data_IF_528178189365
#
_entry.id   IF_528178189365
#
_cell.length_a   1.000
_cell.length_b   1.000
_cell.length_c   1.000
_cell.angle_alpha   90.00
_cell.angle_beta   90.00
_cell.angle_gamma   90.00
#
_symmetry.space_group_name_H-M   'P 1'
#
loop_
_entity.id
_entity.type
_entity.pdbx_description
1 polymer ?
#
# COMPACT_ATOMS: atom_id res chain seq x y z
N UNK A 1 -91.70 -8.35 -30.71
CA UNK A 1 -91.21 -8.66 -29.76
C UNK A 1 -90.30 -10.08 -30.39
N UNK A 2 -89.09 -10.06 -30.16
CA UNK A 2 -87.93 -11.04 -30.71
C UNK A 2 -86.72 -11.07 -29.98
N UNK A 3 -87.06 -12.24 -29.39
CA UNK A 3 -85.97 -12.27 -28.08
C UNK A 3 -84.85 -12.88 -28.83
N UNK A 4 -83.74 -11.87 -28.34
CA UNK A 4 -82.01 -12.79 -28.80
C UNK A 4 -81.53 -12.71 -27.67
N UNK A 5 -81.32 -14.50 -28.43
CA UNK A 5 -80.82 -15.52 -27.51
C UNK A 5 -79.36 -15.01 -26.85
N UNK A 6 -78.72 -15.80 -25.37
CA UNK A 6 -77.53 -15.84 -25.21
C UNK A 6 -76.17 -16.65 -25.41
N UNK A 7 -76.31 -16.73 -26.81
CA UNK A 7 -75.31 -17.92 -27.27
C UNK A 7 -74.80 -17.24 -28.15
N UNK A 8 -73.62 -16.14 -28.54
CA UNK A 8 -72.94 -15.78 -28.88
C UNK A 8 -71.71 -14.69 -28.51
N UNK A 9 -71.33 -14.72 -27.75
CA UNK A 9 -70.16 -13.69 -27.20
C UNK A 9 -69.42 -14.84 -26.60
N UNK A 10 -68.66 -15.57 -26.67
CA UNK A 10 -67.09 -16.10 -26.35
C UNK A 10 -66.27 -16.13 -27.29
N UNK A 11 -65.67 -15.32 -27.96
CA UNK A 11 -64.94 -15.17 -28.63
C UNK A 11 -63.10 -15.02 -27.49
N UNK A 12 -62.45 -16.04 -27.59
CA UNK A 12 -61.60 -15.76 -26.23
C UNK A 12 -60.66 -15.65 -26.80
N UNK A 13 -59.99 -14.23 -27.02
CA UNK A 13 -58.44 -13.85 -27.15
C UNK A 13 -57.63 -14.07 -26.12
N UNK A 14 -57.04 -15.19 -26.57
CA UNK A 14 -56.31 -15.87 -26.10
C UNK A 14 -54.51 -14.80 -25.79
N UNK A 15 -54.77 -13.74 -24.97
CA UNK A 15 -53.49 -13.30 -24.74
C UNK A 15 -52.18 -13.98 -24.17
N UNK A 16 -51.45 -14.42 -24.99
CA UNK A 16 -50.23 -14.34 -24.81
C UNK A 16 -49.60 -14.12 -23.34
N UNK A 17 -49.14 -14.67 -22.54
CA UNK A 17 -48.60 -13.76 -21.29
C UNK A 17 -47.00 -13.67 -22.26
N UNK A 18 -47.00 -12.09 -21.97
CA UNK A 18 -45.50 -11.76 -22.35
C UNK A 18 -44.79 -11.75 -21.30
N UNK A 19 -44.08 -12.87 -21.91
CA UNK A 19 -42.59 -13.48 -20.49
C UNK A 19 -41.63 -11.99 -20.51
N UNK A 20 -42.35 -10.94 -20.00
CA UNK A 20 -41.09 -10.05 -19.25
C UNK A 20 -39.78 -11.09 -18.67
N UNK A 21 -38.81 -11.21 -19.57
CA UNK A 21 -37.68 -11.34 -19.08
C UNK A 21 -36.99 -10.51 -18.11
N UNK A 22 -37.45 -10.43 -17.09
CA UNK A 22 -37.02 -9.71 -15.80
C UNK A 22 -35.28 -9.94 -15.69
N UNK A 23 -34.58 -9.47 -16.38
CA UNK A 23 -33.13 -9.72 -16.62
C UNK A 23 -32.94 -9.40 -15.11
N UNK A 24 -31.74 -10.29 -14.30
CA UNK A 24 -31.56 -10.69 -13.31
C UNK A 24 -31.20 -8.94 -13.20
N UNK A 25 -31.53 -8.06 -12.15
CA UNK A 25 -30.27 -6.62 -11.83
C UNK A 25 -29.50 -7.41 -10.86
N UNK A 26 -28.40 -7.36 -11.52
CA UNK A 26 -27.05 -7.66 -10.89
C UNK A 26 -27.19 -6.41 -9.86
N UNK A 27 -27.16 -6.62 -8.27
CA UNK A 27 -26.85 -5.84 -7.47
C UNK A 27 -25.74 -5.44 -7.64
N UNK A 28 -25.13 -4.13 -8.25
CA UNK A 28 -23.50 -3.94 -8.97
C UNK A 28 -22.73 -4.35 -7.34
N UNK A 29 -21.56 -4.60 -7.68
CA UNK A 29 -20.54 -4.92 -6.79
C UNK A 29 -19.96 -3.97 -6.04
N UNK A 30 -20.57 -3.02 -5.04
CA UNK A 30 -19.66 -2.08 -4.26
C UNK A 30 -19.30 -2.38 -3.56
N UNK A 31 -17.99 -1.36 -3.46
CA UNK A 31 -16.52 -2.17 -2.60
C UNK A 31 -15.57 -1.04 -1.75
N UNK A 32 -15.23 -1.23 -0.67
CA UNK A 32 -14.57 -0.62 -0.05
C UNK A 32 -13.17 -0.57 0.26
N UNK A 33 -12.64 0.37 0.00
CA UNK A 33 -11.35 0.85 0.30
C UNK A 33 -11.08 1.44 1.20
N UNK A 34 -10.25 1.30 2.32
CA UNK A 34 -9.67 2.05 3.58
C UNK A 34 -8.27 1.99 3.16
N UNK A 35 -7.50 2.99 3.90
CA UNK A 35 -6.09 3.94 3.69
C UNK A 35 -5.73 4.45 4.94
N UNK A 36 -4.71 4.88 5.17
CA UNK A 36 -4.20 5.77 6.49
C UNK A 36 -3.94 6.89 6.04
N UNK A 37 -3.96 7.11 4.65
CA UNK A 37 -3.44 8.49 4.19
C UNK A 37 -4.17 9.72 4.44
N UNK A 38 -3.78 11.11 4.11
CA UNK A 38 -4.89 12.25 4.12
C UNK A 38 -5.87 11.64 3.01
N UNK A 39 -7.25 12.20 3.33
CA UNK A 39 -7.96 12.22 1.31
C UNK A 39 -7.87 13.50 0.94
N UNK A 40 -7.93 13.62 -0.32
CA UNK A 40 -8.31 14.64 -1.17
C UNK A 40 -9.14 13.80 -2.62
N UNK A 41 -8.85 14.60 -3.47
CA UNK A 41 -9.47 14.81 -4.77
C UNK A 41 -9.01 13.33 -5.53
N UNK A 42 -9.24 13.39 -6.85
CA UNK A 42 -9.21 12.36 -7.78
C UNK A 42 -7.36 13.47 -8.65
N UNK A 43 -7.55 14.63 -8.50
CA UNK A 43 -6.31 15.43 -8.74
C UNK A 43 -5.05 16.05 -7.59
N UNK A 44 -5.52 16.34 -6.53
CA UNK A 44 -5.24 16.74 -5.30
C UNK A 44 -4.67 15.99 -4.40
N UNK A 45 -3.98 16.40 -3.23
CA UNK A 45 -3.65 15.38 -1.92
C UNK A 45 -2.40 14.30 -2.22
N UNK A 46 -2.53 13.15 -1.57
CA UNK A 46 -1.54 12.23 -1.49
C UNK A 46 -1.87 11.31 -2.32
N UNK A 47 -1.03 11.21 -3.42
CA UNK A 47 -0.80 10.03 -4.21
C UNK A 47 -1.68 8.52 -4.52
N UNK A 48 -1.59 8.24 -3.01
CA UNK A 48 -1.98 6.78 -2.69
C UNK A 48 -3.83 7.05 -2.37
N UNK A 49 -3.93 8.10 -2.14
CA UNK A 49 -5.43 8.25 -2.09
C UNK A 49 -5.94 8.31 -3.52
N UNK A 50 -5.55 9.45 -4.25
CA UNK A 50 -5.67 9.59 -5.57
C UNK A 50 -5.48 8.31 -6.36
N UNK A 51 -5.23 7.46 -6.27
CA UNK A 51 -4.69 6.39 -6.67
C UNK A 51 -6.31 5.33 -6.63
N UNK A 52 -6.47 5.69 -5.06
CA UNK A 52 -7.58 5.00 -4.98
C UNK A 52 -9.11 5.16 -5.44
N UNK A 53 -9.10 6.74 -5.74
CA UNK A 53 -9.91 7.03 -6.48
C UNK A 53 -10.01 7.69 -8.18
N UNK A 54 -8.69 7.07 -8.52
CA UNK A 54 -9.01 6.61 -9.82
C UNK A 54 -9.31 4.80 -10.19
N UNK A 55 -8.86 4.66 -9.26
CA UNK A 55 -9.04 3.11 -9.22
C UNK A 55 -10.81 3.44 -9.41
N UNK A 56 -11.18 3.67 -8.47
CA UNK A 56 -12.61 3.39 -8.12
C UNK A 56 -13.62 4.19 -9.66
N UNK A 57 -13.10 4.82 -9.85
CA UNK A 57 -13.15 5.73 -11.14
C UNK A 57 -13.60 5.09 -12.58
N UNK A 58 -12.09 3.94 -12.73
CA UNK A 58 -11.75 3.22 -13.77
C UNK A 58 -12.69 2.19 -14.08
N UNK A 59 -12.76 1.28 -12.65
CA UNK A 59 -13.52 0.09 -12.50
C UNK A 59 -15.27 0.22 -12.73
N UNK A 60 -15.72 1.85 -12.17
CA UNK A 60 -16.71 1.61 -12.46
C UNK A 60 -17.00 2.06 -13.91
N UNK A 61 -16.26 2.60 -14.62
CA UNK A 61 -16.53 2.91 -15.79
C UNK A 61 -16.52 1.58 -17.10
N UNK A 62 -15.27 0.87 -16.48
CA UNK A 62 -14.85 0.08 -17.34
C UNK A 62 -15.96 -1.38 -17.57
N UNK A 63 -16.63 -1.58 -15.90
CA UNK A 63 -17.92 -2.49 -15.78
C UNK A 63 -19.08 -1.52 -15.57
N UNK A 64 -19.20 -0.27 -16.56
CA UNK A 64 -20.23 -0.04 -16.77
C UNK A 64 -21.63 0.63 -15.35
N UNK A 65 -20.93 0.80 -14.50
CA UNK A 65 -21.39 0.81 -13.08
C UNK A 65 -21.85 -0.93 -12.44
N UNK A 66 -21.55 -1.68 -13.12
CA UNK A 66 -21.57 -3.11 -12.34
C UNK A 66 -20.16 -2.66 -10.92
N UNK A 67 -19.54 -2.38 -11.11
CA UNK A 67 -18.54 -1.95 -9.51
C UNK A 67 -18.91 -0.47 -9.92
N UNK A 68 -18.93 -0.36 -7.88
CA UNK A 68 -18.27 1.02 -7.35
C UNK A 68 -17.59 0.84 -6.14
N UNK A 69 -16.38 1.22 -5.84
CA UNK A 69 -16.07 1.74 -4.67
C UNK A 69 -15.77 3.10 -4.25
N UNK A 70 -16.11 2.76 -2.77
CA UNK A 70 -15.91 3.62 -1.92
C UNK A 70 -14.59 4.02 -0.80
N UNK A 71 -14.26 5.26 -0.84
CA UNK A 71 -12.32 5.78 -0.23
C UNK A 71 -12.71 6.00 0.76
N UNK A 72 -12.29 5.29 1.93
CA UNK A 72 -12.35 5.77 3.46
C UNK A 72 -10.76 5.83 3.75
N UNK A 73 -10.55 7.42 3.53
CA UNK A 73 -9.13 8.17 4.16
C UNK A 73 -9.16 8.30 5.43
N UNK A 74 -7.57 8.44 5.80
CA UNK A 74 -7.57 8.64 7.07
C UNK A 74 -7.73 7.47 8.21
N UNK A 75 -7.50 5.93 7.96
CA UNK A 75 -8.12 5.58 8.69
C UNK A 75 -9.92 5.11 9.53
N UNK A 76 -10.67 6.28 8.49
CA UNK A 76 -11.59 6.30 9.12
C UNK A 76 -12.97 5.30 9.23
N UNK A 77 -12.66 4.28 8.28
CA UNK A 77 -13.55 2.93 8.56
C UNK A 77 -13.24 2.07 9.28
N UNK A 78 -11.65 2.10 9.25
CA UNK A 78 -10.67 0.73 10.34
C UNK A 78 -9.33 1.34 10.67
N UNK A 79 -9.02 1.49 11.42
CA UNK A 79 -7.55 1.42 12.50
C UNK A 79 -6.67 0.90 11.39
N UNK A 80 -5.36 1.40 10.89
CA UNK A 80 -4.31 1.28 9.93
C UNK A 80 -3.78 -0.44 10.28
N UNK A 81 -3.83 -0.70 11.58
CA UNK A 81 -2.75 -2.25 11.83
C UNK A 81 -3.71 -3.39 11.95
N UNK A 82 -5.71 -3.08 12.00
CA UNK A 82 -6.51 -4.16 11.53
C UNK A 82 -7.15 -3.99 10.38
N UNK A 83 -6.40 -3.35 9.47
CA UNK A 83 -6.89 -3.32 7.85
C UNK A 83 -6.53 -4.52 7.30
N UNK A 84 -5.34 -5.00 7.34
CA UNK A 84 -4.71 -6.85 6.72
C UNK A 84 -5.53 -7.35 7.77
N UNK A 85 -6.00 -7.73 8.59
CA UNK A 85 -6.36 -8.79 9.51
C UNK A 85 -7.85 -8.79 8.87
N UNK A 86 -8.56 -7.77 8.76
CA UNK A 86 -9.71 -7.73 8.23
C UNK A 86 -9.93 -8.22 6.93
N UNK A 87 -9.26 -8.06 5.71
CA UNK A 87 -9.45 -8.32 4.66
C UNK A 87 -9.24 -9.73 4.80
N UNK A 88 -8.20 -10.56 5.25
CA UNK A 88 -7.97 -11.92 5.38
C UNK A 88 -9.41 -12.52 5.93
N UNK A 89 -10.38 -11.74 6.47
CA UNK A 89 -11.29 -12.48 7.02
C UNK A 89 -13.07 -12.04 6.65
N UNK A 90 -12.28 -11.42 5.34
CA UNK A 90 -13.33 -10.89 4.33
C UNK A 90 -14.69 -9.88 5.09
N UNK A 91 -14.17 -9.05 6.27
CA UNK A 91 -14.67 -7.77 6.79
C UNK A 91 -14.23 -6.88 6.22
N UNK A 92 -13.34 -6.56 5.39
CA UNK A 92 -13.05 -5.34 4.46
C UNK A 92 -12.92 -5.91 2.90
N UNK A 93 -12.99 -4.70 2.06
CA UNK A 93 -12.99 -5.27 0.84
C UNK A 93 -11.50 -5.35 0.65
N UNK A 94 -10.88 -4.20 0.10
CA UNK A 94 -9.51 -3.66 -0.06
C UNK A 94 -9.02 -2.90 0.84
N UNK A 95 -7.64 -2.77 0.86
CA UNK A 95 -6.95 -1.48 1.22
C UNK A 95 -5.50 -1.39 0.84
N UNK A 96 -5.07 0.14 0.93
CA UNK A 96 -3.75 0.35 0.45
C UNK A 96 -3.22 0.77 1.37
N UNK A 97 -1.73 -0.61 1.83
CA UNK A 97 -0.76 -0.50 2.95
C UNK A 97 0.05 -1.07 2.86
N UNK A 98 1.68 -0.81 3.20
CA UNK A 98 2.23 -1.54 3.82
C UNK A 98 2.09 -2.72 3.99
N UNK A 99 2.81 -4.19 3.54
CA UNK A 99 2.51 -5.14 3.52
C UNK A 99 3.49 -5.58 4.79
N UNK A 100 4.64 -4.57 5.44
CA UNK A 100 5.45 -5.16 6.25
C UNK A 100 4.25 -4.78 7.98
N UNK A 101 3.06 -3.62 7.51
CA UNK A 101 2.53 -3.63 8.47
C UNK A 101 1.58 -5.03 8.82
N UNK A 102 1.88 -5.94 8.69
CA UNK A 102 1.29 -7.99 8.91
C UNK A 102 2.09 -8.73 9.51
N UNK A 103 3.85 -7.61 9.40
CA UNK A 103 5.02 -8.62 9.60
C UNK A 103 4.52 -8.88 11.07
N UNK A 104 4.00 -8.96 12.14
CA UNK A 104 4.06 -9.53 13.44
C UNK A 104 3.23 -10.59 13.30
N UNK A 105 2.04 -10.81 12.15
CA UNK A 105 1.08 -11.81 12.23
C UNK A 105 2.09 -12.61 11.49
N UNK A 106 2.39 -12.05 10.34
CA UNK A 106 3.23 -13.30 9.23
C UNK A 106 4.60 -12.72 8.61
N UNK A 107 6.01 -12.82 8.99
CA UNK A 107 7.19 -12.72 9.25
C UNK A 107 7.40 -12.57 8.03
N UNK A 108 6.99 -13.62 7.02
CA UNK A 108 7.30 -13.45 5.04
C UNK A 108 6.81 -12.07 4.72
N UNK A 109 6.29 -11.18 5.78
CA UNK A 109 5.88 -9.79 4.73
C UNK A 109 6.27 -8.60 5.23
N UNK A 110 7.46 -8.73 6.29
CA UNK A 110 8.55 -7.76 6.38
C UNK A 110 9.33 -7.80 5.81
N UNK A 111 9.40 -8.46 4.19
CA UNK A 111 10.15 -8.72 3.45
C UNK A 111 10.00 -7.04 2.34
N UNK A 112 8.88 -6.40 2.60
CA UNK A 112 8.76 -5.80 1.73
C UNK A 112 8.92 -4.43 1.94
N UNK A 113 9.31 -4.04 3.57
CA UNK A 113 10.34 -3.38 3.49
C UNK A 113 11.51 -3.53 4.30
N UNK A 114 12.23 -4.36 4.02
CA UNK A 114 13.75 -5.10 3.95
C UNK A 114 14.66 -4.00 3.69
N UNK A 115 15.76 -3.55 4.78
CA UNK A 115 16.48 -2.55 4.06
C UNK A 115 17.77 -2.97 3.66
N UNK A 116 18.08 -2.02 2.95
CA UNK A 116 19.30 -2.48 1.58
C UNK A 116 18.83 -4.24 0.35
N UNK A 117 17.43 -3.87 0.75
CA UNK A 117 17.23 -5.34 -0.56
C UNK A 117 16.61 -4.51 -1.64
N UNK A 118 15.77 -3.55 -1.63
CA UNK A 118 15.42 -2.92 -2.63
C UNK A 118 15.94 -1.45 -2.74
N UNK A 119 16.83 -1.29 -3.50
CA UNK A 119 17.25 -0.12 -3.35
C UNK A 119 16.78 0.85 -4.93
N UNK A 120 16.31 0.53 -5.73
CA UNK A 120 15.78 1.28 -6.65
C UNK A 120 14.20 0.97 -7.58
N UNK A 121 13.66 1.85 -7.71
CA UNK A 121 11.79 1.52 -8.36
C UNK A 121 11.97 0.43 -9.51
N UNK A 122 13.01 0.38 -10.37
CA UNK A 122 12.95 -0.46 -11.54
C UNK A 122 13.47 -2.01 -10.51
N UNK A 123 14.28 -1.98 -10.11
CA UNK A 123 14.26 -3.29 -9.01
C UNK A 123 12.81 -3.74 -8.55
N UNK A 124 12.20 -2.84 -7.92
CA UNK A 124 11.22 -3.18 -7.17
C UNK A 124 9.67 -3.53 -7.97
N UNK A 125 9.76 -2.82 -9.09
CA UNK A 125 8.88 -2.94 -9.93
C UNK A 125 8.79 -4.66 -10.73
N UNK A 126 10.14 -4.90 -11.57
CA UNK A 126 10.70 -5.75 -11.66
C UNK A 126 10.46 -7.45 -10.78
N UNK A 127 10.33 -7.12 -9.22
CA UNK A 127 9.51 -8.39 -8.59
C UNK A 127 8.16 -8.92 -9.12
N UNK A 128 7.34 -8.12 -9.72
CA UNK A 128 5.96 -8.58 -10.08
C UNK A 128 6.41 -9.79 -10.98
N UNK A 129 7.23 -9.66 -11.62
CA UNK A 129 7.39 -10.70 -13.06
C UNK A 129 8.25 -11.92 -12.53
N UNK A 130 9.17 -11.65 -11.61
CA UNK A 130 10.38 -12.44 -11.35
C UNK A 130 9.90 -13.71 -10.34
N UNK A 131 10.61 -14.60 -10.13
CA UNK A 131 10.14 -15.74 -8.98
C UNK A 131 9.91 -15.35 -8.00
N UNK A 132 10.15 -14.19 -7.46
CA UNK A 132 10.25 -13.13 -6.19
C UNK A 132 8.82 -12.95 -5.59
N UNK A 133 7.92 -12.06 -6.62
CA UNK A 133 6.76 -11.76 -7.13
C UNK A 133 5.76 -12.87 -7.14
N UNK A 134 5.93 -13.68 -7.57
CA UNK A 134 4.91 -14.43 -7.72
C UNK A 134 5.00 -15.63 -6.32
N UNK A 135 6.15 -15.84 -5.69
CA UNK A 135 6.11 -16.32 -4.40
C UNK A 135 5.32 -15.58 -3.46
N UNK A 136 5.66 -14.67 -3.66
CA UNK A 136 5.12 -13.40 -2.47
C UNK A 136 2.91 -13.21 -2.98
N UNK A 137 3.05 -13.28 -4.02
CA UNK A 137 1.51 -13.33 -4.43
C UNK A 137 1.08 -14.71 -4.08
N UNK A 138 1.32 -15.88 -4.40
CA UNK A 138 1.36 -17.56 -3.70
C UNK A 138 0.59 -17.18 -2.02
N UNK A 139 1.78 -16.60 -1.79
CA UNK A 139 1.32 -16.07 -0.37
C UNK A 139 0.92 -15.96 0.50
N UNK A 140 0.71 -14.06 -0.45
CA UNK A 140 -0.55 -13.54 0.62
C UNK A 140 -1.54 -14.00 -0.15
N UNK A 141 -2.13 -14.73 -0.90
CA UNK A 141 -3.45 -15.47 -1.95
C UNK A 141 -3.73 -16.80 -0.39
N UNK A 142 -2.69 -17.43 -0.25
CA UNK A 142 -2.66 -18.54 1.07
C UNK A 142 -2.93 -18.09 2.11
N UNK A 143 -2.90 -16.68 2.51
CA UNK A 143 -3.46 -15.90 3.65
C UNK A 143 -4.92 -15.46 3.61
N UNK A 144 -5.11 -15.46 2.11
CA UNK A 144 -6.58 -14.63 2.23
C UNK A 144 -6.58 -12.94 1.60
N UNK A 145 -5.71 -13.17 0.98
CA UNK A 145 -5.31 -11.15 0.55
C UNK A 145 -4.82 -11.60 -1.16
N UNK A 146 -5.51 -10.58 -2.16
CA UNK A 146 -5.00 -10.82 -3.31
C UNK A 146 -3.91 -9.36 -3.55
N UNK A 147 -2.70 -9.42 -4.01
CA UNK A 147 -2.34 -8.01 -4.96
C UNK A 147 -2.98 -7.67 -6.03
N UNK A 148 -3.24 -6.42 -5.67
CA UNK A 148 -4.19 -5.54 -7.33
C UNK A 148 -3.34 -4.75 -8.31
N UNK A 149 -2.44 -3.78 -7.15
CA UNK A 149 -1.58 -2.66 -7.52
C UNK A 149 -0.05 -2.78 -7.11
N UNK A 150 0.93 -3.08 -7.36
CA UNK A 150 2.28 -3.24 -6.88
C UNK A 150 3.00 -1.58 -6.64
N UNK A 151 2.77 -1.15 -5.67
CA UNK A 151 3.40 0.08 -5.49
C UNK A 151 4.35 -0.08 -4.61
N UNK A 152 5.77 0.50 -5.13
CA UNK A 152 7.08 0.74 -4.52
C UNK A 152 7.25 2.21 -4.42
N UNK A 153 7.93 2.90 -3.04
CA UNK A 153 7.90 3.79 -2.28
C UNK A 153 9.27 3.82 -1.69
N UNK A 154 10.11 4.69 -2.52
CA UNK A 154 11.38 4.97 -1.51
C UNK A 154 11.28 5.90 -0.20
N UNK A 155 12.17 6.12 0.87
CA UNK A 155 11.87 7.11 1.79
C UNK A 155 13.14 7.70 2.50
N UNK A 156 12.84 8.31 3.06
CA UNK A 156 13.75 8.75 3.82
C UNK A 156 13.97 9.33 5.19
N UNK A 157 14.30 10.12 6.53
CA UNK A 157 14.33 10.65 7.52
C UNK A 157 14.36 12.10 7.89
N UNK A 158 13.22 12.08 8.36
CA UNK A 158 12.19 13.57 9.26
C UNK A 158 13.27 13.20 10.54
N UNK A 159 13.57 14.40 11.18
CA UNK A 159 14.44 14.44 12.53
C UNK A 159 14.29 15.45 12.75
N UNK A 160 13.73 16.04 14.25
CA UNK A 160 13.55 17.22 14.96
C UNK A 160 15.15 17.93 15.63
N UNK A 161 16.33 16.94 15.84
CA UNK A 161 17.05 17.46 16.48
C UNK A 161 18.50 17.37 15.79
N UNK A 162 19.05 16.64 15.00
CA UNK A 162 20.48 16.26 14.41
C UNK A 162 19.94 15.48 12.93
N UNK A 163 20.58 15.73 12.00
CA UNK A 163 20.92 14.68 10.94
C UNK A 163 20.72 13.21 11.36
N UNK A 164 19.84 12.27 10.52
CA UNK A 164 20.28 10.83 10.54
C UNK A 164 20.68 10.60 9.10
N UNK A 165 22.07 10.55 8.80
CA UNK A 165 22.54 10.14 7.38
C UNK A 165 23.79 9.02 7.96
N UNK A 166 24.50 9.33 8.67
CA UNK A 166 25.49 7.90 8.54
C UNK A 166 24.74 7.07 10.29
N UNK A 167 24.94 5.78 10.08
CA UNK A 167 24.98 5.15 11.20
C UNK A 167 25.18 5.39 12.38
N UNK A 168 25.93 5.60 12.64
CA UNK A 168 26.33 6.32 13.96
C UNK A 168 25.05 7.33 14.28
N UNK A 169 24.19 8.16 13.59
CA UNK A 169 23.74 9.11 14.00
C UNK A 169 22.83 9.09 15.11
N UNK A 170 22.35 7.13 14.94
CA UNK A 170 21.17 7.00 15.17
C UNK A 170 21.77 6.30 16.86
N UNK A 171 22.46 6.84 17.25
CA UNK A 171 22.80 6.38 18.50
C UNK A 171 21.83 7.10 19.50
N UNK A 172 21.63 6.60 20.12
CA UNK A 172 20.79 7.30 21.72
C UNK A 172 19.29 8.19 21.41
N UNK A 173 18.92 8.06 19.99
CA UNK A 173 17.78 9.11 19.23
C UNK A 173 16.15 7.82 19.32
N UNK A 174 15.74 7.87 19.52
CA UNK A 174 13.92 7.58 19.69
C UNK A 174 13.84 7.87 18.26
N UNK A 175 13.77 6.71 17.62
CA UNK A 175 13.83 6.79 16.13
C UNK A 175 12.57 5.59 15.76
N UNK A 176 11.18 5.89 14.93
CA UNK A 176 10.23 5.36 14.48
C UNK A 176 11.00 4.28 12.82
N UNK A 177 10.65 3.42 12.64
CA UNK A 177 11.65 2.60 11.31
C UNK A 177 10.75 2.41 10.80
N UNK A 178 9.31 1.66 11.14
CA UNK A 178 8.48 1.30 10.17
C UNK A 178 8.30 -0.01 9.64
N UNK A 179 9.19 -0.99 10.21
CA UNK A 179 9.06 -2.09 10.40
C UNK A 179 10.13 -2.65 11.32
N UNK A 180 9.48 -3.91 11.57
CA UNK A 180 10.59 -5.10 12.57
C UNK A 180 11.59 -5.14 12.29
N UNK A 181 12.34 -4.70 10.42
CA UNK A 181 13.61 -5.22 9.94
C UNK A 181 14.38 -4.01 10.23
N UNK A 182 13.44 -2.91 9.71
CA UNK A 182 13.96 -1.64 9.93
C UNK A 182 14.35 -1.51 11.50
N UNK A 183 13.40 -1.32 12.50
CA UNK A 183 13.90 -1.54 13.67
C UNK A 183 14.89 -2.14 14.14
N UNK A 184 15.16 -3.11 13.88
CA UNK A 184 16.57 -4.29 14.13
C UNK A 184 17.94 -3.41 13.66
N UNK A 185 17.87 -2.93 12.47
CA UNK A 185 19.01 -2.34 12.39
C UNK A 185 19.09 -0.81 12.83
N UNK A 186 18.32 0.13 13.34
CA UNK A 186 18.06 1.22 13.80
C UNK A 186 18.43 0.93 15.33
N UNK A 187 18.27 -0.21 16.21
CA UNK A 187 18.65 -0.30 17.16
C UNK A 187 19.82 -1.34 17.18
N UNK A 188 20.28 -2.04 16.46
CA UNK A 188 21.76 -2.40 16.22
C UNK A 188 22.74 -0.91 15.97
N UNK A 189 22.59 0.25 15.05
CA UNK A 189 22.68 1.89 15.27
C UNK A 189 23.07 2.02 16.83
N UNK A 190 22.02 1.71 17.58
CA UNK A 190 22.22 2.13 19.10
C UNK A 190 20.91 2.92 19.46
N UNK A 191 20.00 3.20 18.41
CA UNK A 191 18.71 3.61 18.64
C UNK A 191 17.64 3.20 19.70
N UNK A 192 16.95 3.76 20.55
CA UNK A 192 15.69 3.45 20.71
C UNK A 192 15.19 3.40 20.17
N UNK A 193 13.95 2.50 19.58
CA UNK A 193 13.02 2.06 18.55
C UNK A 193 11.33 2.20 18.95
N UNK A 194 10.73 3.32 17.99
CA UNK A 194 9.30 2.89 18.60
C UNK A 194 8.32 2.38 17.42
N UNK A 195 7.44 1.58 17.47
CA UNK A 195 6.44 0.96 16.77
C UNK A 195 5.15 1.31 16.64
N UNK A 196 5.27 2.27 15.21
CA UNK A 196 3.53 2.60 15.32
C UNK A 196 3.18 2.98 13.62
N UNK A 197 1.96 3.08 12.99
CA UNK A 197 1.98 3.33 11.98
C UNK A 197 2.02 4.88 11.38
N UNK A 198 2.23 5.32 10.19
CA UNK A 198 2.86 6.69 9.74
C UNK A 198 2.27 7.47 9.97
N UNK A 199 0.78 7.51 9.82
CA UNK A 199 -0.39 8.26 9.99
C UNK A 199 -0.37 8.84 11.37
N UNK A 200 -0.12 8.07 12.60
CA UNK A 200 0.81 8.44 14.41
C UNK A 200 1.59 9.37 14.47
N UNK A 201 2.85 9.51 13.26
CA UNK A 201 4.01 10.21 13.43
C UNK A 201 3.93 11.68 13.77
N UNK A 202 3.14 12.44 13.34
CA UNK A 202 2.97 13.77 13.44
C UNK A 202 2.95 14.10 15.11
N UNK A 203 2.01 13.55 15.93
CA UNK A 203 1.57 13.14 17.36
C UNK A 203 2.67 12.74 17.88
N UNK A 204 3.45 11.38 17.16
CA UNK A 204 4.90 11.31 18.36
C UNK A 204 5.89 12.00 17.94
N UNK A 205 6.03 12.99 16.92
CA UNK A 205 7.25 13.29 16.90
C UNK A 205 6.68 15.13 17.36
N UNK A 206 5.52 15.64 17.84
CA UNK A 206 5.27 16.73 17.91
C UNK A 206 5.63 16.93 20.16
N UNK A 207 5.00 15.37 20.20
CA UNK A 207 5.12 14.88 21.92
C UNK A 207 6.29 14.53 22.40
N UNK A 208 7.32 14.10 21.04
CA UNK A 208 8.54 13.94 21.68
C UNK A 208 8.33 12.45 22.04
N UNK A 209 7.43 11.84 21.58
CA UNK A 209 8.07 10.34 21.84
C UNK A 209 8.92 9.70 21.09
N UNK A 210 9.20 10.29 19.57
CA UNK A 210 10.50 10.09 19.02
C UNK A 210 10.94 11.66 18.67
N UNK A 211 12.34 11.18 18.15
CA UNK A 211 12.99 11.90 17.70
C UNK A 211 13.67 11.91 16.28
N UNK A 212 13.21 11.11 15.49
CA UNK A 212 13.36 10.90 14.33
C UNK A 212 12.15 9.93 13.43
N UNK A 213 11.57 10.40 12.25
CA UNK A 213 10.91 8.95 11.91
C UNK A 213 11.39 8.45 10.90
N UNK A 214 11.78 7.46 9.70
CA UNK A 214 11.69 6.74 8.89
C UNK A 214 10.39 6.76 8.30
N UNK A 215 10.27 7.30 7.07
CA UNK A 215 8.70 6.86 5.85
C UNK A 215 8.95 7.19 4.87
N UNK A 216 8.29 6.61 3.62
CA UNK A 216 8.30 7.04 2.43
C UNK A 216 8.13 8.84 1.94
N UNK A 217 8.43 9.02 1.36
CA UNK A 217 8.85 10.43 1.09
C UNK A 217 7.38 11.47 1.02
N UNK A 218 6.27 10.65 0.14
CA UNK A 218 5.15 10.91 0.14
C UNK A 218 4.41 11.17 1.59
N UNK A 219 4.68 10.68 2.23
CA UNK A 219 4.17 10.55 3.76
C UNK A 219 5.22 11.77 4.04
N UNK A 220 6.49 12.15 4.39
CA UNK A 220 7.25 12.88 4.90
C UNK A 220 6.19 13.97 4.47
N UNK A 221 5.49 14.51 3.34
CA UNK A 221 4.84 15.88 3.04
C UNK A 221 3.12 15.54 3.67
N UNK A 222 2.92 14.49 3.37
CA UNK A 222 1.43 14.46 3.71
C UNK A 222 0.91 14.35 4.90
N UNK A 223 1.85 13.68 5.60
CA UNK A 223 1.34 14.06 7.44
C UNK A 223 2.20 15.39 8.31
N UNK A 224 2.72 16.13 7.16
CA UNK A 224 3.10 17.75 7.52
C UNK A 224 4.22 17.73 8.50
N UNK A 225 4.99 16.50 8.50
CA UNK A 225 6.14 16.41 9.54
C UNK A 225 7.40 17.84 8.93
N UNK A 226 7.36 18.23 8.12
CA UNK A 226 8.03 19.25 7.76
C UNK A 226 7.98 20.49 8.78
N UNK A 227 6.79 20.49 9.35
CA UNK A 227 6.67 21.74 10.67
C UNK A 227 7.17 21.12 11.86
N UNK A 228 7.71 19.95 11.98
CA UNK A 228 8.05 19.92 13.18
C UNK A 228 9.65 19.20 13.02
N UNK A 229 10.37 18.49 11.56
CA UNK A 229 11.14 18.41 11.44
C UNK A 229 12.53 19.55 10.68
N UNK A 230 13.87 19.66 11.65
CA UNK A 230 14.83 20.42 11.43
C UNK A 230 15.88 19.78 10.33
N UNK A 231 16.13 18.66 9.72
CA UNK A 231 16.59 18.01 9.31
C UNK A 231 15.71 16.92 8.61
N UNK A 232 16.13 16.95 7.34
CA UNK A 232 15.45 15.70 6.65
C UNK A 232 16.56 14.77 5.64
N UNK A 233 17.03 13.58 5.98
CA UNK A 233 17.72 13.38 4.41
C UNK A 233 16.55 12.17 3.77
N UNK A 234 17.26 12.48 2.38
CA UNK A 234 15.93 12.19 1.77
C UNK A 234 16.40 11.01 0.72
N UNK A 235 15.42 10.31 -0.08
CA UNK A 235 15.55 9.25 -0.95
C UNK A 235 15.70 9.64 -2.07
N UNK A 236 15.72 10.84 -2.52
CA UNK A 236 15.57 11.32 -3.94
C UNK A 236 16.87 11.18 -5.11
N UNK A 237 18.35 10.94 -4.51
CA UNK A 237 18.91 10.58 -4.94
C UNK A 237 19.46 9.14 -5.23
N UNK A 238 19.09 8.63 -3.61
CA UNK A 238 19.96 7.03 -3.52
C UNK A 238 18.97 7.24 -1.45
N UNK A 239 18.53 5.70 -1.85
CA UNK A 239 17.92 5.57 -0.35
C UNK A 239 18.53 3.74 -0.37
N UNK A 240 18.68 3.63 1.27
CA UNK A 240 18.86 2.43 1.64
C UNK A 240 17.63 1.45 1.93
N UNK A 241 16.70 1.86 1.54
CA UNK A 241 15.26 1.12 1.76
C UNK A 241 14.38 1.70 0.52
N UNK A 242 13.41 0.56 0.07
CA UNK A 242 11.94 0.92 -0.57
C UNK A 242 11.17 0.14 0.28
N UNK A 243 10.26 0.34 -0.30
CA UNK A 243 8.56 0.12 0.94
C UNK A 243 7.72 -0.53 -0.07
N UNK A 244 7.04 -1.98 -0.16
CA UNK A 244 6.43 -2.12 -0.84
C UNK A 244 4.71 -2.18 -0.35
N UNK A 245 3.84 -1.45 -0.83
CA UNK A 245 2.94 -0.49 -0.36
C UNK A 245 1.74 -0.71 -1.45
N UNK A 246 1.02 -2.25 -1.52
CA UNK A 246 0.16 -2.51 -2.84
C UNK A 246 -1.09 -1.90 -2.06
N UNK A 247 -1.94 -1.68 -3.38
CA UNK A 247 -3.70 -1.78 -3.24
C UNK A 247 -3.84 -3.61 -3.08
N UNK A 248 -4.31 -3.69 -2.32
CA UNK A 248 -4.67 -5.67 -1.60
C UNK A 248 -6.01 -5.47 -1.72
N UNK A 249 -6.95 -6.40 -2.01
CA UNK A 249 -8.07 -7.06 -1.90
C UNK A 249 -8.21 -8.59 -1.28
N UNK A 250 -9.12 -9.16 -0.78
CA UNK A 250 -9.77 -9.87 0.17
C UNK A 250 -9.88 -10.73 -1.10
N UNK A 251 -9.28 -11.99 -0.80
CA UNK A 251 -9.51 -13.47 -1.64
C UNK A 251 -10.90 -13.95 -1.88
N UNK A 252 -11.30 -13.77 -0.19
CA UNK A 252 -12.86 -13.97 -0.15
C UNK A 252 -14.04 -13.59 -0.94
N UNK A 253 -13.80 -11.98 -1.42
CA UNK A 253 -14.76 -11.35 -2.33
C UNK A 253 -13.67 -11.90 -3.91
N UNK A 254 -12.86 -11.44 -4.06
CA UNK A 254 -12.06 -11.37 -5.05
C UNK A 254 -12.74 -13.11 -5.92
N UNK A 255 -12.52 -13.83 -5.05
CA UNK A 255 -13.23 -15.48 -5.43
C UNK A 255 -14.86 -15.38 -5.48
N UNK A 256 -15.64 -14.26 -5.04
CA UNK A 256 -17.12 -14.27 -5.70
C UNK A 256 -17.16 -13.61 -7.01
N UNK A 257 -16.21 -12.62 -7.53
CA UNK A 257 -15.94 -11.80 -8.31
C UNK A 257 -16.74 -12.65 -9.51
N UNK A 258 -17.47 -12.25 -10.85
CA UNK A 258 -16.97 -12.54 -11.92
C UNK A 258 -15.75 -12.80 -12.71
N UNK A 259 -15.80 -13.61 -14.21
CA UNK A 259 -14.36 -13.86 -14.72
C UNK A 259 -14.12 -11.99 -15.29
N UNK A 260 -15.23 -11.34 -15.69
CA UNK A 260 -15.29 -10.07 -16.18
C UNK A 260 -14.47 -9.15 -14.96
N UNK A 261 -15.27 -9.06 -14.30
CA UNK A 261 -15.09 -7.96 -13.03
C UNK A 261 -13.74 -8.66 -12.52
N UNK A 262 -13.22 -9.66 -12.58
CA UNK A 262 -11.63 -10.00 -11.92
C UNK A 262 -11.00 -9.38 -12.90
N UNK A 263 -10.99 -9.34 -14.38
CA UNK A 263 -10.19 -8.75 -15.50
C UNK A 263 -10.39 -7.35 -15.40
N UNK A 264 -11.17 -6.91 -15.20
CA UNK A 264 -11.75 -5.04 -14.87
C UNK A 264 -10.35 -4.92 -13.92
N UNK A 265 -10.64 -5.45 -12.45
CA UNK A 265 -10.09 -5.14 -11.61
C UNK A 265 -8.66 -5.09 -11.55
N UNK A 266 -7.96 -6.55 -12.06
CA UNK A 266 -6.52 -6.43 -12.20
C UNK A 266 -6.02 -6.02 -13.38
N UNK A 267 -6.89 -5.51 -14.65
CA UNK A 267 -5.92 -4.89 -16.13
C UNK A 267 -5.81 -3.22 -15.21
N UNK A 268 -7.17 -2.96 -14.05
CA UNK A 268 -6.62 -1.10 -13.70
C UNK A 268 -5.98 -1.33 -12.59
N UNK A 269 -5.72 -2.33 -11.56
CA UNK A 269 -4.94 -2.51 -10.76
C UNK A 269 -3.20 -2.14 -11.70
N UNK A 270 -2.69 -2.97 -12.95
CA UNK A 270 -1.79 -3.43 -13.20
C UNK A 270 -1.73 -1.85 -14.08
N UNK A 271 -2.43 -0.73 -14.74
CA UNK A 271 -2.44 0.37 -15.37
C UNK A 271 -1.76 1.27 -14.57
N UNK A 272 -2.55 1.35 -13.33
CA UNK A 272 -2.05 2.55 -12.35
C UNK A 272 -0.72 1.87 -11.05
N UNK A 273 0.01 0.95 -12.05
CA UNK A 273 1.36 0.39 -11.18
C UNK A 273 2.18 1.80 -11.69
N UNK A 274 2.14 2.29 -13.47
CA UNK A 274 3.06 3.27 -14.11
C UNK A 274 2.51 4.81 -13.25
N UNK A 275 1.22 5.01 -12.70
CA UNK A 275 0.84 6.38 -12.09
C UNK A 275 1.80 6.19 -10.82
N UNK A 276 1.32 5.01 -10.06
CA UNK A 276 1.56 5.04 -8.87
C UNK A 276 3.42 5.65 -8.34
N UNK A 277 4.23 4.67 -9.69
CA UNK A 277 5.77 5.06 -9.85
C UNK A 277 6.20 6.41 -9.76
N UNK A 278 5.27 6.80 -10.77
CA UNK A 278 5.56 8.34 -11.66
C UNK A 278 5.52 8.97 -10.42
N UNK A 279 4.11 8.84 -9.44
CA UNK A 279 4.06 10.07 -8.50
C UNK A 279 4.74 9.54 -7.20
N UNK A 280 5.36 8.79 -7.05
CA UNK A 280 6.13 8.19 -6.08
C UNK A 280 7.34 9.37 -6.25
N UNK A 281 8.27 9.09 -7.63
CA UNK A 281 9.41 9.63 -7.86
C UNK A 281 9.33 11.06 -7.81
N UNK A 282 8.19 11.47 -8.08
CA UNK A 282 7.67 13.27 -8.24
C UNK A 282 8.09 13.38 -6.51
N UNK A 283 7.18 13.12 -5.37
CA UNK A 283 7.49 13.05 -4.57
C UNK A 283 8.70 13.02 -3.80
N UNK A 284 9.76 11.98 -4.43
CA UNK A 284 11.07 11.93 -3.93
C UNK A 284 11.60 13.36 -3.92
N UNK A 285 11.80 13.73 -5.33
CA UNK A 285 11.94 15.22 -5.67
C UNK A 285 11.57 16.32 -4.94
N UNK A 286 10.31 16.41 -5.04
CA UNK A 286 9.22 17.35 -3.89
C UNK A 286 9.39 17.52 -2.53
N UNK A 287 9.97 16.82 -2.16
CA UNK A 287 9.56 16.45 -0.42
C UNK A 287 11.28 17.24 0.31
N UNK A 288 12.19 17.42 -1.03
CA UNK A 288 13.09 18.26 -0.35
C UNK A 288 13.03 19.65 -0.12
N UNK A 289 12.23 19.92 -1.73
CA UNK A 289 12.01 21.66 -1.61
C UNK A 289 10.76 22.04 -0.73
N UNK A 290 9.88 20.96 -0.40
CA UNK A 290 9.06 21.42 0.75
C UNK A 290 10.08 21.97 2.22
N UNK A 291 10.93 20.81 2.72
CA UNK A 291 11.34 21.25 3.83
C UNK A 291 12.26 22.26 4.13
N UNK A 292 13.03 22.34 3.21
CA UNK A 292 13.99 23.79 2.53
C UNK A 292 12.83 24.44 2.95
N UNK A 293 11.59 24.77 2.35
CA UNK A 293 10.69 25.96 2.39
C UNK A 293 10.54 26.23 3.58
N UNK A 294 10.22 25.16 4.71
CA UNK A 294 10.14 24.94 6.08
C UNK A 294 11.03 25.74 6.70
N UNK A 295 12.32 25.40 6.24
CA UNK A 295 13.36 25.95 6.99
C UNK A 295 14.10 24.37 7.83
N UNK A 296 14.12 23.37 7.31
CA UNK A 296 14.82 22.53 7.46
C UNK A 296 15.86 22.14 6.69
N UNK A 297 17.40 21.54 7.39
CA UNK A 297 18.35 21.24 6.70
C UNK A 297 18.19 19.71 5.90
N UNK A 298 18.46 19.61 4.47
CA UNK A 298 18.18 18.64 3.65
C UNK A 298 19.18 18.00 3.37
N UNK A 299 19.54 16.41 3.47
CA UNK A 299 21.04 15.29 3.34
C UNK A 299 20.35 14.72 2.08
N UNK A 300 21.07 14.58 1.48
CA UNK A 300 21.43 13.74 0.40
C UNK A 300 22.11 12.14 0.57
N UNK A 301 21.54 10.99 0.55
CA UNK A 301 22.91 9.73 0.82
C UNK A 301 23.87 9.48 -0.13
N UNK A 302 24.61 9.81 -0.29
CA UNK A 302 25.71 8.64 -1.31
C UNK A 302 25.72 7.65 -1.09
N UNK A 303 26.61 7.06 -2.21
CA UNK A 303 26.80 5.75 -2.17
C UNK A 303 27.78 4.78 -0.75
N UNK A 304 28.25 5.74 -0.52
CA UNK A 304 29.38 4.87 0.90
C UNK A 304 27.98 4.61 1.93
N UNK A 305 27.45 6.14 2.39
CA UNK A 305 26.72 5.70 3.43
C UNK A 305 25.92 4.51 3.11
N UNK A 306 25.04 4.31 1.61
CA UNK A 306 23.79 3.66 1.65
C UNK A 306 24.18 1.86 1.80
N UNK A 307 25.83 2.19 1.33
CA UNK A 307 26.71 0.55 1.44
C UNK A 307 26.52 0.47 3.01
N UNK A 308 27.23 0.96 4.36
CA UNK A 308 26.96 1.18 5.43
C UNK A 308 26.24 0.89 6.01
N UNK A 309 24.45 1.08 5.66
CA UNK A 309 23.10 0.58 6.08
C UNK A 309 22.72 -0.60 5.36
N UNK A 310 23.39 -0.94 4.36
CA UNK A 310 23.45 -2.51 4.10
C UNK A 310 24.16 -3.33 4.18
N UNK A 311 25.00 -3.07 4.29
CA UNK A 311 26.14 -4.10 5.30
C UNK A 311 25.28 -4.51 6.75
N UNK A 312 25.22 -3.39 7.38
CA UNK A 312 24.90 -3.02 8.87
C UNK A 312 23.01 -4.04 9.04
N UNK A 313 22.46 -3.81 7.83
CA UNK A 313 20.91 -5.14 7.27
C UNK A 313 21.06 -6.06 7.49
N UNK A 314 22.42 -6.15 6.35
CA UNK A 314 22.78 -7.81 6.39
C UNK A 314 23.19 -8.52 7.40
N UNK A 315 24.14 -8.05 8.23
CA UNK A 315 24.77 -8.87 9.27
C UNK A 315 23.30 -8.85 10.74
N UNK A 316 22.31 -7.74 10.56
CA UNK A 316 21.03 -7.77 11.40
C UNK A 316 19.96 -8.37 11.06
N UNK A 317 19.04 -7.30 10.08
CA UNK A 317 17.83 -7.66 10.08
C UNK A 317 17.96 -8.67 9.15
N UNK A 318 18.58 -9.05 7.77
CA UNK A 318 18.53 -10.48 6.88
C UNK A 318 18.14 -11.43 7.71
N UNK A 319 19.88 -11.60 8.44
CA UNK A 319 19.87 -12.81 9.07
C UNK A 319 18.57 -13.15 10.00
N UNK A 320 18.34 -12.27 11.25
CA UNK A 320 16.90 -12.51 11.30
C UNK A 320 16.20 -12.99 10.98
N UNK A 321 15.41 -12.46 9.38
CA UNK A 321 14.92 -12.68 8.69
C UNK A 321 14.49 -14.16 7.98
N UNK A 322 16.00 -13.99 7.74
CA UNK A 322 16.07 -16.04 7.11
C UNK A 322 15.93 -16.95 8.24
N UNK A 323 16.15 -16.65 9.49
CA UNK A 323 15.71 -17.37 10.41
C UNK A 323 14.48 -17.92 10.85
N UNK A 324 13.82 -17.37 10.31
CA UNK A 324 11.95 -16.97 10.58
C UNK A 324 11.65 -18.42 10.44
N UNK A 325 11.75 -18.57 9.47
CA UNK A 325 11.42 -19.80 8.75
C UNK A 325 12.46 -20.12 7.28
N UNK A 326 11.98 -21.48 7.09
CA UNK A 326 12.13 -21.95 5.52
C UNK A 326 11.57 -20.72 4.41
N UNK A 327 10.32 -20.30 4.90
CA UNK A 327 9.43 -20.04 3.66
C UNK A 327 10.46 -18.55 3.31
N UNK A 328 10.93 -17.62 4.96
CA UNK A 328 11.22 -16.13 5.11
C UNK A 328 12.79 -16.46 4.01
N UNK A 329 13.52 -17.42 4.51
CA UNK A 329 15.14 -17.58 3.93
C UNK A 329 14.43 -17.90 2.43
N UNK A 330 14.15 -18.75 1.91
CA UNK A 330 13.54 -18.93 0.45
C UNK A 330 13.26 -17.69 -0.12
N UNK A 331 12.36 -16.61 0.32
CA UNK A 331 11.77 -15.58 -0.31
C UNK A 331 13.13 -14.05 -0.31
N UNK A 332 13.84 -14.38 0.94
CA UNK A 332 14.97 -13.37 0.79
C UNK A 332 15.48 -13.59 0.10
N UNK A 333 16.15 -15.00 -0.64
CA UNK A 333 17.02 -15.70 -1.57
C UNK A 333 16.74 -15.24 -2.57
N UNK A 334 15.53 -15.66 -3.39
CA UNK A 334 14.76 -14.47 -4.41
C UNK A 334 14.86 -13.12 -5.05
N UNK A 335 14.45 -12.68 -3.71
CA UNK A 335 14.80 -11.48 -3.66
C UNK A 335 16.21 -10.81 -3.77
N UNK A 336 17.00 -11.62 -3.64
CA UNK A 336 18.77 -11.42 -3.59
C UNK A 336 19.25 -11.24 -5.03
N UNK A 337 18.41 -12.54 -5.61
CA UNK A 337 18.86 -13.14 -7.17
C UNK A 337 18.15 -12.00 -7.97
N UNK A 338 17.05 -11.17 -7.50
CA UNK A 338 16.38 -9.87 -8.55
C UNK A 338 17.19 -8.66 -8.71
N UNK A 339 18.03 -8.74 -8.00
CA UNK A 339 19.12 -7.09 -7.56
C UNK A 339 20.51 -7.32 -8.51
N UNK A 340 21.09 -8.66 -9.05
CA UNK A 340 21.99 -9.12 -9.15
C UNK A 340 22.10 -8.62 -11.03
#
# INVERSE_FOLDING_TARGET
MSIISRRQALALGIAAPALLRFGSAHAGTALKISHQFPGGTAAEGDFRDRLCRRFAALIQERSKGAMTAEIYPGSSLMKTNAQFSAMRKGALDMSLIPISYAGGDLAELNLGLMPGLVTGYEQGLGWKNKPIGQELAKFLASKGVVIITWIWQAGGAASRTRPLVEVGDAKGMKIRGGSREMDLVLQAAGAAVLSLPSNELYAAMQTGACDAALTSSTSLTSFRLEELAKHLTTGRAKSYWFMLEPLLMSKALFDRLSNEEREIILSVGTELEEYGRSAAVEDDVRVAKVYEAAGAKVHDLDEAVVQKWRELARETAWKDYANKSENCARLLKLAMETGA
#
